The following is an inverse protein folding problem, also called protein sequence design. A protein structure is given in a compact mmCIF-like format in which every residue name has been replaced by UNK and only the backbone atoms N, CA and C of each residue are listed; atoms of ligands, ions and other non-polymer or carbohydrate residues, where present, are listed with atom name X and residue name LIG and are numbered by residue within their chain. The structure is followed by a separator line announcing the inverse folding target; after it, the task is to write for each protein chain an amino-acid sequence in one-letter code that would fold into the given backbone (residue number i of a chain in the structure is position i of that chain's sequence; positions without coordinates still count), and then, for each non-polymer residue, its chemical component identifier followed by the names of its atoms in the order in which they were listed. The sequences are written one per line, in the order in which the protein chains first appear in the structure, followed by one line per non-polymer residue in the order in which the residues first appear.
data_IF_366447352345
#
_entry.id   IF_366447352345
#
_cell.length_a   1.000
_cell.length_b   1.000
_cell.length_c   1.000
_cell.angle_alpha   90.00
_cell.angle_beta   90.00
_cell.angle_gamma   90.00
#
_symmetry.space_group_name_H-M   'P 1'
#
loop_
_entity.id
_entity.type
_entity.pdbx_description
1 polymer ?
#
# COMPACT_ATOMS: atom_id res chain seq x y z
N UNK A 1 36.35 21.49 -26.17
CA UNK A 1 35.59 21.08 -25.43
C UNK A 1 36.77 20.24 -24.39
N UNK A 2 36.95 21.06 -22.96
CA UNK A 2 37.95 19.98 -22.28
C UNK A 2 37.07 18.63 -21.27
N UNK A 3 38.08 17.67 -21.54
CA UNK A 3 37.38 16.60 -20.38
C UNK A 3 36.21 16.98 -19.49
N UNK A 4 36.82 17.71 -18.67
CA UNK A 4 36.14 18.68 -18.01
C UNK A 4 34.96 19.31 -17.42
N UNK A 5 34.63 19.75 -18.98
CA UNK A 5 33.78 20.69 -18.93
C UNK A 5 32.10 19.00 -19.95
N UNK A 6 32.78 18.64 -20.64
CA UNK A 6 32.40 17.15 -20.77
C UNK A 6 31.32 15.77 -19.87
N UNK A 7 32.20 16.24 -18.53
CA UNK A 7 31.80 15.41 -17.45
C UNK A 7 30.88 16.17 -16.22
N UNK A 8 30.88 17.71 -16.72
CA UNK A 8 29.68 18.26 -16.09
C UNK A 8 29.02 18.22 -16.80
N UNK A 9 28.86 18.51 -18.37
CA UNK A 9 27.57 18.19 -19.16
C UNK A 9 26.84 16.67 -18.72
N UNK A 10 27.70 15.90 -18.86
CA UNK A 10 26.39 14.61 -18.74
C UNK A 10 26.09 14.35 -16.95
N UNK A 11 26.82 14.96 -15.96
CA UNK A 11 26.50 15.18 -15.13
C UNK A 11 25.16 16.20 -15.06
N UNK A 12 25.08 16.87 -15.55
CA UNK A 12 23.87 18.11 -15.59
C UNK A 12 22.91 17.46 -16.73
N UNK A 13 23.23 16.72 -17.77
CA UNK A 13 22.40 15.56 -18.63
C UNK A 13 21.24 14.42 -17.72
N UNK A 14 22.52 13.87 -16.35
CA UNK A 14 21.77 13.03 -15.77
C UNK A 14 20.92 13.59 -14.65
N UNK A 15 21.55 14.51 -13.98
CA UNK A 15 20.66 15.46 -12.76
C UNK A 15 18.93 15.88 -13.55
N UNK A 16 19.42 16.08 -15.03
CA UNK A 16 17.61 16.40 -15.37
C UNK A 16 16.80 15.13 -15.86
N UNK A 17 17.60 14.09 -16.78
CA UNK A 17 16.95 12.83 -16.60
C UNK A 17 16.61 12.45 -15.71
N UNK A 18 17.03 12.12 -14.64
CA UNK A 18 16.35 11.77 -13.31
C UNK A 18 15.58 12.71 -12.79
N UNK A 19 15.32 13.85 -12.52
CA UNK A 19 14.29 14.38 -12.40
C UNK A 19 13.24 14.59 -12.86
N UNK A 20 13.63 14.64 -14.58
CA UNK A 20 12.20 14.65 -15.26
C UNK A 20 11.46 12.87 -14.85
N UNK A 21 12.49 11.65 -15.06
CA UNK A 21 12.29 10.50 -14.24
C UNK A 21 11.10 10.83 -13.25
N UNK A 22 11.70 11.15 -12.29
CA UNK A 22 10.82 11.29 -10.89
C UNK A 22 9.40 11.77 -10.89
N UNK A 23 9.85 13.09 -11.50
CA UNK A 23 8.58 13.72 -11.78
C UNK A 23 7.30 12.83 -12.36
N UNK A 24 7.49 12.24 -14.02
CA UNK A 24 6.98 11.04 -14.58
C UNK A 24 6.46 10.25 -13.60
N UNK A 25 7.42 9.58 -12.90
CA UNK A 25 7.12 8.45 -12.11
C UNK A 25 5.86 8.92 -10.94
N UNK A 26 6.17 9.71 -10.54
CA UNK A 26 5.48 10.24 -8.97
C UNK A 26 3.78 10.63 -10.10
N UNK A 27 3.89 11.40 -10.94
CA UNK A 27 2.53 12.12 -11.36
C UNK A 27 1.44 10.21 -11.57
N UNK A 28 2.56 9.13 -11.79
CA UNK A 28 1.29 7.65 -12.34
C UNK A 28 0.66 7.35 -11.10
N UNK A 29 -0.74 7.02 -11.33
CA UNK A 29 -1.24 5.99 -10.17
C UNK A 29 -0.54 4.96 -9.67
N UNK A 30 -0.56 4.82 -8.32
CA UNK A 30 0.54 3.63 -7.77
C UNK A 30 1.60 3.78 -7.34
N UNK A 31 2.46 4.98 -7.83
CA UNK A 31 3.72 5.39 -7.99
C UNK A 31 3.66 6.00 -6.41
N UNK A 32 3.12 6.54 -5.69
CA UNK A 32 3.11 7.28 -4.58
C UNK A 32 2.79 6.03 -3.46
N UNK A 33 3.58 5.92 -2.21
CA UNK A 33 3.08 4.53 -1.41
C UNK A 33 1.70 5.24 -0.98
N UNK A 34 0.98 4.82 -0.36
CA UNK A 34 -0.57 4.61 0.67
C UNK A 34 0.24 4.52 2.16
N UNK A 35 -0.45 5.57 2.58
CA UNK A 35 -0.73 5.17 4.17
C UNK A 35 -1.17 3.88 4.46
N UNK A 36 -1.32 2.78 3.38
CA UNK A 36 -1.84 1.10 3.68
C UNK A 36 -0.64 0.38 2.97
N UNK A 37 0.26 1.24 1.83
CA UNK A 37 1.51 0.04 1.85
C UNK A 37 2.27 -1.23 2.51
N UNK A 38 1.95 -0.44 3.89
CA UNK A 38 2.89 -1.48 4.49
C UNK A 38 1.85 -1.82 6.28
N UNK A 39 0.92 -1.61 5.94
CA UNK A 39 -0.14 -2.64 7.18
C UNK A 39 -0.55 -3.67 6.84
N UNK A 40 -0.93 -5.09 7.58
CA UNK A 40 -0.79 -6.34 7.19
C UNK A 40 -2.83 -5.76 7.23
N UNK A 41 -3.70 -6.50 7.15
CA UNK A 41 -5.23 -6.62 7.05
C UNK A 41 -5.95 -5.96 7.93
N UNK A 42 -5.03 -6.56 9.21
CA UNK A 42 -5.87 -6.04 10.72
C UNK A 42 -5.39 -4.77 10.98
N UNK A 43 -4.39 -4.41 10.64
CA UNK A 43 -4.12 -2.87 10.53
C UNK A 43 -4.82 -2.35 10.17
N UNK A 44 -4.99 -2.54 8.43
CA UNK A 44 -6.06 -1.69 7.73
C UNK A 44 -7.48 -1.50 8.29
N UNK A 45 -8.18 -3.00 8.44
CA UNK A 45 -8.98 -2.55 9.62
C UNK A 45 -8.95 -1.79 10.55
N UNK A 46 -8.50 -1.59 11.12
CA UNK A 46 -8.06 -0.57 12.93
C UNK A 46 -8.06 0.37 12.43
N UNK A 47 -7.01 0.42 11.27
CA UNK A 47 -7.21 2.34 10.62
C UNK A 47 -8.47 3.12 10.36
N UNK A 48 -9.37 2.42 10.03
CA UNK A 48 -10.96 2.78 9.24
C UNK A 48 -11.52 2.67 10.74
N UNK A 49 -11.35 2.75 11.84
CA UNK A 49 -12.12 2.57 13.27
C UNK A 49 -13.26 1.48 13.64
N UNK A 50 -12.37 -0.12 12.63
CA UNK A 50 -13.32 -0.68 12.92
C UNK A 50 -12.54 -2.07 13.65
N UNK A 51 -13.45 -3.19 14.39
CA UNK A 51 -12.82 -4.04 15.00
C UNK A 51 -12.95 -5.27 14.20
N UNK A 52 -11.99 -6.52 14.13
CA UNK A 52 -11.61 -7.39 13.49
C UNK A 52 -12.01 -9.46 14.52
N UNK A 53 -12.73 -9.81 13.79
CA UNK A 53 -12.43 -11.53 14.22
C UNK A 53 -12.01 -12.29 13.58
N UNK A 54 -10.78 -12.99 13.75
CA UNK A 54 -10.17 -14.27 13.06
C UNK A 54 -11.00 -15.79 12.92
N UNK A 55 -11.09 -16.39 12.20
CA UNK A 55 -11.58 -17.93 12.01
C UNK A 55 -10.93 -18.57 10.85
N UNK A 56 -10.64 -19.86 11.34
CA UNK A 56 -9.66 -20.55 10.51
C UNK A 56 -10.59 -21.86 10.52
N UNK A 57 -10.79 -22.00 9.07
CA UNK A 57 -11.30 -23.26 8.41
C UNK A 57 -10.89 -24.18 7.34
N UNK A 58 -11.27 -25.24 7.63
CA UNK A 58 -10.22 -26.38 7.26
C UNK A 58 -11.18 -26.71 5.81
N UNK A 59 -10.43 -26.47 4.71
CA UNK A 59 -11.27 -26.87 2.77
C UNK A 59 -11.26 -28.56 3.33
N UNK A 60 -12.38 -29.19 2.40
CA UNK A 60 -11.94 -30.44 1.65
C UNK A 60 -10.54 -30.92 1.59
N UNK A 61 -10.12 -30.19 0.73
CA UNK A 61 -8.56 -30.13 0.15
C UNK A 61 -7.64 -30.27 1.14
N UNK A 62 -7.76 -29.85 2.84
CA UNK A 62 -6.69 -29.86 3.62
C UNK A 62 -5.85 -28.75 4.02
N UNK A 63 -6.63 -26.86 2.94
CA UNK A 63 -6.30 -26.10 3.23
C UNK A 63 -6.95 -25.33 4.20
N UNK A 64 -5.97 -24.62 4.85
CA UNK A 64 -6.61 -23.77 6.27
C UNK A 64 -6.63 -22.29 5.47
N UNK A 65 -8.15 -21.73 5.71
CA UNK A 65 -8.60 -20.78 5.42
C UNK A 65 -8.62 -19.51 6.34
N UNK A 66 -7.86 -18.66 6.17
CA UNK A 66 -8.02 -17.42 7.33
C UNK A 66 -9.15 -16.62 6.76
N UNK A 67 -10.40 -16.29 7.15
CA UNK A 67 -11.70 -15.78 7.21
C UNK A 67 -11.35 -14.91 8.26
N UNK A 68 -11.39 -13.24 8.13
CA UNK A 68 -11.54 -12.23 8.80
C UNK A 68 -12.64 -11.55 8.42
N UNK A 69 -13.56 -11.22 9.60
CA UNK A 69 -14.49 -10.78 10.21
C UNK A 69 -14.28 -9.32 10.33
N UNK A 70 -15.18 -8.37 9.38
CA UNK A 70 -14.98 -6.64 9.83
C UNK A 70 -16.09 -6.76 11.41
N UNK A 71 -16.13 -6.16 12.43
CA UNK A 71 -17.25 -5.14 13.36
C UNK A 71 -17.37 -4.57 12.95
N UNK A 72 -18.26 -3.47 12.50
CA UNK A 72 -18.79 -2.25 12.34
C UNK A 72 -19.20 -1.64 14.07
N UNK A 73 -18.34 -0.74 14.71
CA UNK A 73 -18.88 -0.51 16.13
C UNK A 73 -20.21 0.82 15.78
N UNK A 74 -20.39 0.81 15.18
CA UNK A 74 -21.20 1.89 14.43
C UNK A 74 -22.80 1.99 14.10
N UNK A 75 -22.74 0.37 14.26
CA UNK A 75 -24.13 0.06 14.59
C UNK A 75 -24.52 -0.79 15.83
N UNK A 76 -25.52 -0.43 16.40
CA UNK A 76 -25.95 -1.10 17.34
C UNK A 76 -25.96 -2.74 17.34
N UNK A 77 -25.90 -3.18 18.75
CA UNK A 77 -25.57 -4.64 18.55
C UNK A 77 -26.88 -5.54 18.53
N UNK A 78 -28.36 -4.60 19.01
CA UNK A 78 -29.43 -5.01 18.73
C UNK A 78 -29.64 -5.18 17.04
N UNK A 79 -28.80 -5.05 16.08
CA UNK A 79 -28.89 -4.40 14.42
C UNK A 79 -28.15 -5.56 14.28
N UNK A 80 -27.33 -5.73 14.83
CA UNK A 80 -26.18 -6.72 14.12
C UNK A 80 -26.87 -8.17 14.51
N UNK A 81 -27.66 -8.42 13.16
CA UNK A 81 -27.74 -9.98 12.64
C UNK A 81 -26.72 -10.96 12.60
N UNK A 82 -26.79 -11.52 13.65
CA UNK A 82 -25.93 -12.84 14.03
C UNK A 82 -25.98 -14.30 12.64
#
# INVERSE_FOLDING_TARGET
MNFSSLLQLLFQLWTYSTTLFNQVFFSLPGSIPTLDTNRDIFQLIESRGFQHESHYVRSQGGYILQMVRIINPFVPKSERKH
#
